data_IF_370501673954
#
_entry.id   IF_370501673954
#
_cell.length_a   1.000
_cell.length_b   1.000
_cell.length_c   1.000
_cell.angle_alpha   90.00
_cell.angle_beta   90.00
_cell.angle_gamma   90.00
#
_symmetry.space_group_name_H-M   'P 1'
#
loop_
_entity.id
_entity.type
_entity.pdbx_description
1 polymer ?
#
# COMPACT_ATOMS: atom_id res chain seq x y z
N UNK A 1 -5.63 -3.62 35.68
CA UNK A 1 -7.30 -3.52 34.41
C UNK A 1 -6.36 -3.46 33.67
N UNK A 2 -5.88 -4.35 32.99
CA UNK A 2 -5.57 -4.64 31.55
C UNK A 2 -6.83 -5.10 30.63
N UNK A 3 -7.00 -4.23 29.71
CA UNK A 3 -8.20 -4.57 29.04
C UNK A 3 -8.01 -5.57 28.05
N UNK A 4 -9.03 -6.88 28.22
CA UNK A 4 -8.58 -7.63 27.19
C UNK A 4 -9.13 -7.26 25.87
N UNK A 5 -7.85 -7.38 24.82
CA UNK A 5 -7.88 -7.00 23.34
C UNK A 5 -9.11 -7.74 22.69
N UNK A 6 -10.14 -7.54 22.71
CA UNK A 6 -11.09 -8.59 21.62
C UNK A 6 -10.62 -9.00 20.40
N UNK A 7 -10.12 -10.10 19.92
CA UNK A 7 -9.57 -10.61 19.28
C UNK A 7 -10.01 -10.39 17.68
N UNK A 8 -9.64 -9.28 17.03
CA UNK A 8 -9.50 -9.10 15.87
C UNK A 8 -9.99 -9.65 15.08
N UNK A 9 -10.86 -9.91 13.60
CA UNK A 9 -11.01 -10.91 12.67
C UNK A 9 -9.85 -9.96 11.72
N UNK A 10 -9.14 -11.26 11.26
CA UNK A 10 -7.87 -11.04 10.49
C UNK A 10 -7.81 -11.93 8.85
N UNK A 11 -8.25 -10.74 8.16
CA UNK A 11 -8.83 -10.71 7.02
C UNK A 11 -7.39 -11.44 5.89
N UNK A 12 -6.20 -10.55 5.71
CA UNK A 12 -5.28 -11.40 5.47
C UNK A 12 -3.88 -10.64 5.91
N UNK A 13 -2.75 -11.56 6.24
CA UNK A 13 -0.91 -11.31 6.93
C UNK A 13 -0.68 -11.02 5.50
N UNK A 14 0.84 -10.34 5.41
CA UNK A 14 1.56 -9.82 4.87
C UNK A 14 2.39 -9.44 4.76
N UNK A 15 4.16 -9.94 4.48
CA UNK A 15 5.37 -9.70 5.01
C UNK A 15 5.83 -9.07 3.89
N UNK A 16 6.70 -7.39 4.06
CA UNK A 16 7.52 -6.81 2.92
C UNK A 16 8.75 -6.71 3.74
N UNK A 17 10.07 -6.91 2.85
CA UNK A 17 11.00 -6.51 2.96
C UNK A 17 12.11 -5.85 2.26
N UNK A 18 13.29 -5.07 2.68
CA UNK A 18 13.88 -4.05 1.76
C UNK A 18 15.15 -3.48 2.88
N UNK A 19 16.19 -4.29 2.77
CA UNK A 19 17.48 -4.29 2.97
C UNK A 19 17.48 -4.70 4.40
N UNK A 20 17.48 -4.13 5.69
CA UNK A 20 17.32 -4.47 6.97
C UNK A 20 16.07 -4.15 7.50
N UNK A 21 15.18 -3.68 6.57
CA UNK A 21 13.62 -3.29 7.41
C UNK A 21 12.78 -4.47 6.94
N UNK A 22 12.19 -4.90 8.05
CA UNK A 22 10.71 -5.70 7.74
C UNK A 22 9.11 -5.08 8.07
N UNK A 23 8.29 -5.59 7.34
CA UNK A 23 7.22 -4.88 7.67
C UNK A 23 6.07 -6.04 7.92
N UNK A 24 5.48 -6.07 8.48
CA UNK A 24 4.39 -7.23 8.58
C UNK A 24 3.20 -6.27 8.88
N UNK A 25 2.31 -6.35 7.47
CA UNK A 25 0.62 -5.86 7.87
C UNK A 25 0.12 -7.05 8.19
N UNK A 26 -1.11 -6.24 9.12
CA UNK A 26 -2.59 -6.63 8.92
C UNK A 26 -3.42 -6.54 8.60
N UNK A 27 -4.77 -6.66 7.72
CA UNK A 27 -5.52 -6.10 7.40
C UNK A 27 -7.09 -6.61 7.85
N UNK A 28 -7.50 -6.21 8.38
CA UNK A 28 -9.13 -6.24 9.42
C UNK A 28 -9.96 -5.29 8.62
N UNK A 29 -11.28 -5.78 9.27
CA UNK A 29 -12.55 -4.75 8.53
C UNK A 29 -12.44 -4.09 9.45
N UNK A 30 -12.68 -2.36 9.06
CA UNK A 30 -12.86 -1.46 9.83
C UNK A 30 -12.98 -0.42 9.42
N UNK A 31 -12.59 0.86 9.55
CA UNK A 31 -13.17 2.09 9.33
C UNK A 31 -11.93 2.62 8.46
N UNK A 32 -11.03 2.31 8.02
CA UNK A 32 -9.96 2.97 6.63
C UNK A 32 -8.88 3.32 7.74
N UNK A 33 -8.42 3.28 8.85
CA UNK A 33 -6.83 3.74 9.25
C UNK A 33 -5.96 3.16 9.08
N UNK A 34 -5.09 3.72 8.90
CA UNK A 34 -3.68 3.18 8.13
C UNK A 34 -2.85 3.52 9.33
N UNK A 35 -2.08 2.41 10.66
CA UNK A 35 -1.73 2.14 11.63
C UNK A 35 -0.31 1.75 11.48
N UNK A 36 0.84 2.39 11.81
CA UNK A 36 2.32 1.95 12.07
C UNK A 36 3.02 1.71 13.36
N UNK A 37 3.13 0.95 14.02
CA UNK A 37 3.33 1.08 15.51
C UNK A 37 2.80 1.52 16.47
N UNK A 38 1.49 1.26 16.30
CA UNK A 38 0.13 1.72 17.10
C UNK A 38 0.46 3.23 16.65
N UNK A 39 0.64 3.99 15.94
CA UNK A 39 0.79 5.53 15.46
C UNK A 39 0.04 5.52 14.17
N UNK A 40 -0.42 6.62 14.00
CA UNK A 40 -0.94 6.97 12.71
C UNK A 40 -0.28 6.97 11.54
N UNK A 41 -0.34 6.86 9.85
CA UNK A 41 0.74 6.91 9.30
C UNK A 41 1.56 7.99 9.11
N UNK A 42 0.38 9.20 9.11
CA UNK A 42 1.12 10.21 8.72
C UNK A 42 2.29 11.04 10.10
N UNK A 43 1.91 10.87 11.24
CA UNK A 43 3.31 11.23 12.48
C UNK A 43 3.99 9.99 12.23
N UNK A 44 3.94 8.69 11.89
CA UNK A 44 5.20 7.60 12.14
C UNK A 44 5.92 8.39 11.15
N UNK A 45 5.67 8.63 9.67
CA UNK A 45 6.56 9.11 8.21
C UNK A 45 6.32 10.49 8.39
N UNK A 46 6.53 10.98 9.53
CA UNK A 46 6.57 12.63 9.58
C UNK A 46 6.28 13.47 8.20
N UNK A 47 5.29 13.09 8.14
CA UNK A 47 3.94 14.10 7.44
C UNK A 47 4.69 13.51 5.95
N UNK A 48 5.71 12.70 5.67
CA UNK A 48 6.18 12.74 4.08
C UNK A 48 5.87 12.41 3.08
N UNK A 49 4.68 13.77 2.38
CA UNK A 49 3.94 12.98 1.38
C UNK A 49 4.34 12.34 0.40
N UNK A 50 6.13 11.74 0.14
CA UNK A 50 6.43 11.07 -0.64
C UNK A 50 6.20 9.36 -0.02
N UNK A 51 6.49 9.21 0.92
CA UNK A 51 6.19 7.87 1.80
C UNK A 51 4.79 7.47 1.66
N UNK A 52 3.60 8.69 2.59
CA UNK A 52 2.57 8.72 2.00
C UNK A 52 1.75 7.28 1.10
N UNK A 53 2.09 8.44 0.05
CA UNK A 53 2.24 8.23 -1.64
C UNK A 53 2.35 6.89 -1.77
N UNK A 54 3.37 6.47 -1.27
CA UNK A 54 4.73 5.37 -1.85
C UNK A 54 3.52 3.81 -0.83
N UNK A 55 2.85 4.02 0.17
CA UNK A 55 2.09 3.57 0.89
C UNK A 55 0.31 2.91 0.24
N UNK A 56 0.25 3.91 -0.27
CA UNK A 56 -1.15 4.51 -0.41
C UNK A 56 -1.26 3.90 -2.04
N UNK A 57 -0.24 4.07 -3.04
CA UNK A 57 -0.51 3.05 -4.53
C UNK A 57 -1.04 1.77 -4.80
N UNK A 58 -0.58 0.49 -3.58
CA UNK A 58 -1.41 -0.12 -4.09
C UNK A 58 -2.69 -0.34 -4.03
N UNK A 59 -3.31 0.38 -2.64
CA UNK A 59 -4.86 0.61 -2.39
C UNK A 59 -5.28 1.05 -3.74
N UNK A 60 -4.99 1.97 -4.52
CA UNK A 60 -5.10 2.81 -5.55
C UNK A 60 -5.76 1.94 -6.87
N UNK A 61 -4.67 0.80 -7.07
CA UNK A 61 -5.44 0.17 -8.09
C UNK A 61 -6.55 -0.70 -7.88
N UNK A 62 -7.46 -0.97 -6.61
CA UNK A 62 -8.30 -1.57 -6.11
C UNK A 62 -9.60 -0.57 -6.58
N UNK A 63 -9.16 0.65 -6.00
CA UNK A 63 -10.27 1.59 -6.32
C UNK A 63 -10.55 2.42 -7.49
N UNK A 64 -9.72 2.51 -8.48
CA UNK A 64 -9.47 2.53 -9.88
C UNK A 64 -10.20 1.08 -10.45
N UNK A 65 -10.33 0.26 -9.63
CA UNK A 65 -11.18 -1.14 -10.70
C UNK A 65 -12.63 -0.89 -10.30
N UNK A 66 -12.95 -0.93 -9.51
CA UNK A 66 -13.92 -0.09 -8.54
C UNK A 66 -15.05 0.72 -9.47
N UNK A 67 -14.42 1.75 -9.98
CA UNK A 67 -14.71 2.76 -10.62
C UNK A 67 -15.05 2.55 -12.11
N UNK A 68 -14.20 1.59 -12.58
CA UNK A 68 -14.14 1.20 -13.72
C UNK A 68 -15.23 0.06 -14.13
N UNK A 69 -15.63 -0.84 -13.07
CA UNK A 69 -16.93 -1.69 -13.33
C UNK A 69 -18.42 -0.65 -13.04
N UNK A 70 -17.88 -0.22 -12.01
CA UNK A 70 -19.47 1.18 -11.76
C UNK A 70 -20.00 1.92 -12.92
N UNK A 71 -18.97 2.39 -13.87
CA UNK A 71 -19.16 3.30 -15.08
C UNK A 71 -19.68 1.94 -15.89
N UNK A 72 -19.12 0.78 -16.01
CA UNK A 72 -19.62 0.06 -17.03
C UNK A 72 -21.13 -0.77 -16.31
N UNK A 73 -21.05 -0.87 -15.66
CA UNK A 73 -22.46 -1.34 -14.90
C UNK A 73 -23.52 -0.30 -15.17
N UNK A 74 -22.88 0.89 -15.18
CA UNK A 74 -23.93 1.94 -15.36
C UNK A 74 -24.50 1.97 -16.39
N UNK A 75 -23.57 1.99 -17.50
CA UNK A 75 -23.55 2.04 -19.26
C UNK A 75 -24.49 0.90 -19.67
N UNK A 76 -24.37 -0.02 -19.26
CA UNK A 76 -25.19 -1.50 -19.32
C UNK A 76 -26.47 -1.12 -18.74
N UNK A 77 -26.72 -0.62 -18.15
CA UNK A 77 -28.08 -0.64 -17.24
C UNK A 77 -28.68 0.72 -17.83
N UNK A 78 -27.86 1.56 -18.53
CA UNK A 78 -28.40 2.81 -19.61
C UNK A 78 -28.60 2.15 -21.00
N UNK A 79 -28.20 1.42 -21.19
CA UNK A 79 -28.57 0.49 -22.04
C UNK A 79 -29.91 -0.32 -21.90
N UNK A 80 -30.35 -0.81 -21.23
CA UNK A 80 -31.31 -1.40 -20.47
C UNK A 80 -32.50 -0.22 -20.11
N UNK A 81 -31.90 0.72 -19.69
CA UNK A 81 -32.73 1.72 -19.32
C UNK A 81 -33.04 2.59 -20.93
N UNK A 82 -32.95 2.69 -21.90
CA UNK A 82 -33.02 3.14 -22.97
C UNK A 82 -33.89 2.77 -23.87
N UNK A 83 -34.50 1.43 -23.52
CA UNK A 83 -35.75 0.88 -23.85
C UNK A 83 -37.28 1.42 -23.11
N UNK A 84 -36.95 2.11 -21.92
CA UNK A 84 -38.28 2.23 -20.85
C UNK A 84 -37.92 4.26 -21.49
N UNK A 85 -38.92 4.85 -21.46
CA UNK A 85 -38.45 6.23 -21.90
C UNK A 85 -39.42 6.82 -20.50
N UNK A 86 -38.56 7.90 -19.99
CA UNK A 86 -38.94 9.31 -19.26
C UNK A 86 -39.46 9.23 -17.99
N UNK A 87 -38.65 9.83 -16.92
CA UNK A 87 -38.72 11.08 -16.15
C UNK A 87 -37.85 11.25 -15.39
N UNK A 88 -37.76 12.12 -14.38
CA UNK A 88 -37.47 13.11 -13.22
C UNK A 88 -36.01 13.00 -12.61
N UNK A 89 -35.14 13.90 -13.62
CA UNK A 89 -34.71 14.80 -12.39
C UNK A 89 -34.34 14.58 -10.98
N UNK A 90 -33.27 14.72 -10.38
CA UNK A 90 -32.75 15.46 -9.45
C UNK A 90 -31.27 14.90 -8.94
N UNK A 91 -30.31 16.03 -8.60
CA UNK A 91 -29.10 16.43 -7.98
C UNK A 91 -29.20 15.56 -6.73
N UNK A 92 -27.49 15.13 -7.17
CA UNK A 92 -27.36 14.89 -5.30
C UNK A 92 -25.75 15.53 -5.48
N UNK A 93 -25.57 16.76 -5.23
CA UNK A 93 -24.47 17.33 -4.49
C UNK A 93 -24.03 17.00 -3.28
N UNK A 94 -22.94 16.31 -3.00
CA UNK A 94 -22.55 15.75 -1.40
C UNK A 94 -21.19 15.15 -1.36
N UNK A 95 -20.13 15.89 -1.01
CA UNK A 95 -19.22 15.68 -0.31
C UNK A 95 -18.19 15.03 -0.59
N UNK A 96 -17.34 15.61 -1.62
CA UNK A 96 -15.77 14.94 -1.48
C UNK A 96 -15.09 15.24 -0.31
N UNK A 97 -15.12 14.25 0.70
CA UNK A 97 -14.70 14.18 1.99
C UNK A 97 -13.37 13.32 1.68
N UNK A 98 -12.24 13.47 1.83
CA UNK A 98 -11.17 13.23 1.75
C UNK A 98 -10.74 12.13 2.62
N UNK A 99 -11.87 11.17 2.13
CA UNK A 99 -11.65 10.13 3.52
C UNK A 99 -10.92 8.67 2.89
N UNK A 100 -9.53 8.31 3.47
CA UNK A 100 -9.29 7.07 3.33
C UNK A 100 -8.07 6.77 2.54
N UNK A 101 -6.99 6.10 2.92
CA UNK A 101 -5.59 5.51 2.23
C UNK A 101 -6.04 4.22 2.07
N UNK A 102 -7.14 3.92 3.08
CA UNK A 102 -7.54 2.32 2.66
C UNK A 102 -9.29 2.66 2.24
N UNK A 103 -10.02 1.66 1.55
CA UNK A 103 -11.49 2.00 1.33
C UNK A 103 -11.82 1.65 2.26
N UNK A 104 -13.69 2.38 2.72
CA UNK A 104 -13.63 2.88 4.11
C UNK A 104 -13.66 1.62 5.11
N UNK A 105 -14.15 0.30 4.48
CA UNK A 105 -14.11 -1.17 4.97
C UNK A 105 -12.90 -2.06 5.64
N UNK A 106 -11.82 -1.11 5.22
CA UNK A 106 -10.72 -2.13 5.72
C UNK A 106 -9.54 -0.72 7.15
N UNK A 107 -9.32 -1.66 8.02
CA UNK A 107 -7.95 -0.76 8.83
C UNK A 107 -7.19 -2.12 8.47
N UNK A 108 -5.55 -0.80 8.00
CA UNK A 108 -4.38 -1.74 7.97
C UNK A 108 -3.18 -1.61 8.79
N UNK A 109 -3.13 -2.66 9.83
CA UNK A 109 -2.27 -2.28 11.00
C UNK A 109 -0.93 -2.98 10.87
N UNK A 110 0.01 -2.51 10.51
CA UNK A 110 1.40 -2.43 10.44
C UNK A 110 2.53 -2.43 11.56
N UNK A 111 3.08 -3.58 11.89
CA UNK A 111 4.26 -3.88 12.98
C UNK A 111 5.57 -3.59 11.84
N UNK A 112 6.53 -2.95 12.27
CA UNK A 112 7.73 -2.48 11.83
C UNK A 112 8.87 -2.45 12.21
N UNK A 113 9.62 -2.80 12.01
CA UNK A 113 11.18 -3.08 12.75
C UNK A 113 12.60 -3.33 11.69
N UNK A 114 13.38 -2.40 11.73
CA UNK A 114 15.25 -2.65 11.18
C UNK A 114 15.30 -1.07 10.22
N UNK A 115 16.33 -0.71 9.63
CA UNK A 115 16.03 -0.13 8.91
C UNK A 115 16.17 1.23 9.15
N UNK A 116 16.08 2.01 7.85
CA UNK A 116 15.27 3.66 8.51
C UNK A 116 14.20 3.61 7.88
N UNK A 117 13.73 5.36 7.75
CA UNK A 117 12.07 5.64 7.18
C UNK A 117 12.07 4.71 5.88
N UNK A 118 12.70 5.41 5.12
CA UNK A 118 12.52 5.14 3.43
C UNK A 118 12.59 3.70 3.30
N UNK A 119 13.28 2.60 4.04
CA UNK A 119 13.54 1.19 4.19
C UNK A 119 12.10 0.80 4.65
N UNK A 120 11.46 1.43 5.41
CA UNK A 120 10.87 0.88 6.19
C UNK A 120 9.56 0.98 5.78
N UNK A 121 9.48 2.88 4.60
CA UNK A 121 8.30 2.92 3.98
C UNK A 121 8.18 1.96 2.48
N UNK A 122 8.73 1.74 1.86
CA UNK A 122 9.08 0.90 0.66
C UNK A 122 8.78 -0.91 0.91
N UNK A 123 9.48 -1.57 2.36
CA UNK A 123 8.71 -2.80 2.97
C UNK A 123 7.54 -2.83 3.21
N UNK A 124 6.42 -1.19 4.00
CA UNK A 124 5.37 -1.68 3.80
C UNK A 124 4.56 -1.52 2.90
N UNK A 125 5.44 -0.88 1.47
CA UNK A 125 4.47 -0.89 0.44
C UNK A 125 4.59 -2.80 -0.26
N UNK A 126 5.26 -3.04 0.08
CA UNK A 126 5.37 -4.27 -0.70
C UNK A 126 4.79 -5.30 0.24
N UNK A 127 4.94 -5.23 1.61
CA UNK A 127 3.63 -5.90 2.36
C UNK A 127 2.18 -5.35 1.91
N UNK A 128 1.91 -4.65 1.43
CA UNK A 128 0.39 -4.19 1.69
C UNK A 128 -0.06 -4.61 -0.20
N UNK A 129 0.87 -4.31 -1.07
CA UNK A 129 0.86 -5.14 -2.55
C UNK A 129 0.53 -6.60 -2.41
N UNK A 130 1.27 -7.22 -1.25
CA UNK A 130 1.40 -8.62 -1.26
C UNK A 130 -0.32 -8.92 -0.51
N UNK A 131 -0.49 -7.65 0.23
CA UNK A 131 -2.08 -8.12 1.18
C UNK A 131 -2.67 -7.99 0.15
N UNK A 132 -3.51 -7.18 -0.61
CA UNK A 132 -4.02 -6.17 -2.00
C UNK A 132 -4.26 -7.70 -2.70
N UNK A 133 -3.10 -8.06 -3.28
CA UNK A 133 -2.97 -9.22 -4.09
C UNK A 133 -3.49 -10.28 -3.59
N UNK A 134 -3.29 -10.92 -2.41
CA UNK A 134 -4.20 -12.11 -1.51
C UNK A 134 -5.39 -11.97 -1.12
N UNK A 135 -5.97 -10.80 -0.56
CA UNK A 135 -7.13 -10.14 -0.31
C UNK A 135 -8.64 -10.77 -1.60
N UNK A 136 -8.21 -10.31 -2.97
CA UNK A 136 -8.91 -10.45 -3.89
C UNK A 136 -8.53 -11.75 -5.09
N UNK A 137 -7.71 -12.31 -4.82
CA UNK A 137 -7.13 -13.78 -5.53
C UNK A 137 -7.14 -13.27 -6.88
N UNK A 138 -7.54 -12.04 -7.54
CA UNK A 138 -7.83 -12.33 -9.24
C UNK A 138 -6.91 -11.78 -9.91
N UNK A 139 -6.72 -12.21 -11.07
CA UNK A 139 -5.15 -12.55 -11.70
C UNK A 139 -5.28 -11.56 -11.96
N UNK A 140 -5.88 -10.17 -12.26
CA UNK A 140 -6.07 -9.28 -13.19
C UNK A 140 -5.60 -7.93 -12.42
N UNK A 141 -5.59 -8.13 -11.10
CA UNK A 141 -5.18 -7.44 -10.19
C UNK A 141 -3.72 -7.45 -9.63
N UNK A 142 -3.37 -9.04 -9.69
CA UNK A 142 -2.09 -9.07 -9.72
C UNK A 142 -1.10 -8.74 -10.92
N UNK A 143 -1.53 -8.70 -12.02
CA UNK A 143 -0.83 -8.66 -13.35
C UNK A 143 -0.67 -6.95 -13.33
N UNK A 144 -1.46 -6.00 -12.79
CA UNK A 144 -1.70 -4.55 -12.56
C UNK A 144 -0.59 -4.19 -11.76
N UNK A 145 -0.42 -5.13 -10.56
CA UNK A 145 -0.10 -4.62 -9.49
C UNK A 145 1.83 -5.13 -9.91
N UNK A 146 2.00 -6.21 -10.80
CA UNK A 146 3.47 -6.52 -11.39
C UNK A 146 3.53 -5.49 -12.46
N UNK A 147 3.03 -5.16 -13.49
CA UNK A 147 3.21 -4.01 -14.56
C UNK A 147 3.60 -2.95 -14.03
N UNK A 148 2.74 -2.04 -12.52
CA UNK A 148 3.45 -1.03 -11.98
C UNK A 148 4.33 -1.43 -11.04
N UNK A 149 5.35 -2.81 -10.77
CA UNK A 149 6.18 -2.97 -9.99
C UNK A 149 6.50 -3.01 -8.53
N UNK A 150 5.16 -3.29 -8.04
CA UNK A 150 4.92 -3.12 -6.81
C UNK A 150 5.23 -4.51 -6.29
N UNK A 151 5.15 -5.36 -6.65
CA UNK A 151 5.32 -6.58 -6.34
C UNK A 151 6.68 -7.00 -6.11
N UNK A 152 7.94 -6.60 -7.02
CA UNK A 152 9.09 -6.95 -7.03
C UNK A 152 9.98 -6.13 -6.01
N UNK A 153 10.35 -7.57 -5.11
CA UNK A 153 11.22 -6.96 -3.96
C UNK A 153 12.39 -6.22 -4.52
N UNK A 154 13.11 -5.24 -3.85
CA UNK A 154 14.06 -4.43 -4.05
C UNK A 154 15.31 -5.27 -3.70
N UNK A 155 16.06 -6.34 -4.61
CA UNK A 155 17.34 -7.16 -3.97
C UNK A 155 18.72 -6.17 -3.51
N UNK A 156 18.83 -4.61 -3.64
CA UNK A 156 19.95 -3.86 -3.68
C UNK A 156 19.75 -4.05 -1.66
N UNK A 157 21.36 -4.41 -1.09
CA UNK A 157 21.64 -4.39 -0.05
C UNK A 157 22.90 -3.51 -0.06
N UNK A 158 23.93 -3.53 1.02
CA UNK A 158 24.68 -2.28 1.34
C UNK A 158 26.16 -3.89 0.90
N UNK A 159 26.52 -3.50 0.08
CA UNK A 159 28.00 -3.84 -0.09
C UNK A 159 29.09 -4.32 1.03
N UNK A 160 29.61 -5.25 0.96
CA UNK A 160 30.70 -5.28 2.43
C UNK A 160 31.61 -4.45 1.92
N UNK A 161 32.65 -4.25 3.14
CA UNK A 161 33.79 -3.62 2.63
C UNK A 161 34.60 -4.65 2.50
N UNK A 162 35.50 -4.18 1.50
CA UNK A 162 36.79 -4.97 0.93
C UNK A 162 37.84 -4.58 1.66
N UNK A 163 38.69 -5.47 2.36
CA UNK A 163 39.81 -4.98 3.07
C UNK A 163 41.15 -4.04 2.06
N UNK A 164 41.68 -3.31 2.61
CA UNK A 164 42.77 -2.53 1.71
C UNK A 164 42.00 -1.04 1.32
N UNK A 165 40.21 -1.05 1.19
CA UNK A 165 39.74 -0.19 1.01
C UNK A 165 38.97 0.88 1.79
N UNK A 166 39.18 1.88 1.40
CA UNK A 166 38.15 2.85 2.12
C UNK A 166 36.43 3.29 2.53
N UNK A 167 35.82 2.35 1.71
CA UNK A 167 34.72 2.18 1.51
C UNK A 167 34.56 1.01 0.96
N UNK A 168 33.40 0.21 0.31
CA UNK A 168 32.96 -0.97 -0.29
C UNK A 168 33.56 -0.96 -1.65
N UNK A 169 33.83 0.03 -2.45
CA UNK A 169 34.82 0.26 -3.55
C UNK A 169 35.57 1.40 -4.22
N UNK A 170 35.63 1.90 -2.34
CA UNK A 170 36.50 3.36 -2.50
C UNK A 170 38.03 2.98 -2.60
N UNK A 171 38.73 2.70 -3.25
CA UNK A 171 40.23 2.54 -3.43
C UNK A 171 40.89 4.24 -2.22
N UNK A 172 41.74 3.65 -1.72
CA UNK A 172 42.90 5.08 -1.85
C UNK A 172 43.40 5.57 -3.09
N UNK A 173 43.95 6.50 -3.04
CA UNK A 173 44.69 7.02 -4.00
C UNK A 173 46.16 6.08 -3.95
N UNK A 174 46.47 6.03 -5.67
CA UNK A 174 47.73 5.12 -5.58
C UNK A 174 48.54 5.83 -6.36
N UNK A 175 50.12 6.21 -5.66
CA UNK A 175 51.17 6.60 -6.75
C UNK A 175 51.90 5.41 -7.19
N UNK A 176 52.10 5.54 -8.49
CA UNK A 176 52.78 4.26 -9.21
C UNK A 176 54.60 4.35 -9.11
N UNK A 177 54.87 5.82 -8.91
CA UNK A 177 55.97 6.87 -8.38
C UNK A 177 56.28 7.62 -7.51
#
# INVERSE_FOLDING_TARGET
MSQQTEKMEILVRAVGRRKEAVAQVKIVKGTGKFLINKKPASDYLHNNSNSILSIQAPFEILQKQEVSTSVRLAEELMQEKMQDQNSTNSQESSETTLNGLIPSNLDAHVKVEGGGLMGQTEAIRLAVARAVCEMNGTSEIRKNLKDKGYLTQDSRIKERRKYGLRKARKAPQYNKR
#
